data_IF_642670792929
#
_entry.id   IF_642670792929
#
_cell.length_a   1.000
_cell.length_b   1.000
_cell.length_c   1.000
_cell.angle_alpha   90.00
_cell.angle_beta   90.00
_cell.angle_gamma   90.00
#
_symmetry.space_group_name_H-M   'P 1'
#
loop_
_entity.id
_entity.type
_entity.pdbx_description
1 polymer ?
#
# COMPACT_ATOMS: atom_id res chain seq x y z
N UNK A 1 3.03 -25.04 15.32
CA UNK A 1 2.37 -25.56 13.88
C UNK A 1 3.34 -23.75 13.00
N UNK A 2 4.21 -23.93 12.31
CA UNK A 2 4.90 -23.12 11.57
C UNK A 2 4.47 -22.52 10.18
N UNK A 3 3.81 -21.95 9.95
CA UNK A 3 3.46 -21.20 8.93
C UNK A 3 4.63 -20.33 8.70
N UNK A 4 5.20 -20.40 6.94
CA UNK A 4 6.33 -19.96 6.50
C UNK A 4 6.17 -19.45 5.22
N UNK A 5 6.36 -18.06 5.12
CA UNK A 5 6.13 -16.97 3.58
C UNK A 5 7.47 -16.70 2.84
N UNK A 6 8.26 -17.40 1.88
CA UNK A 6 9.04 -17.90 1.11
C UNK A 6 8.86 -18.01 -0.34
N UNK A 7 9.11 -16.14 -0.78
CA UNK A 7 9.09 -15.97 -2.76
C UNK A 7 7.74 -15.30 -2.51
N UNK A 8 7.15 -14.87 -1.65
CA UNK A 8 6.47 -14.28 -1.62
C UNK A 8 6.27 -13.05 -2.73
N UNK A 9 5.51 -13.07 -3.65
CA UNK A 9 5.25 -11.41 -4.26
C UNK A 9 3.90 -10.67 -3.65
N UNK A 10 4.15 -9.63 -2.93
CA UNK A 10 2.85 -8.91 -2.86
C UNK A 10 2.47 -8.11 -4.07
N UNK A 11 1.24 -8.15 -4.54
CA UNK A 11 0.46 -6.91 -5.56
C UNK A 11 -0.26 -6.79 -4.64
N UNK A 12 -0.18 -5.41 -5.17
CA UNK A 12 -1.03 -3.99 -4.72
C UNK A 12 -1.93 -3.39 -6.26
N UNK A 13 -3.27 -3.77 -5.84
CA UNK A 13 -4.24 -3.08 -7.00
C UNK A 13 -5.25 -1.92 -6.37
N UNK A 14 -5.01 -0.88 -7.08
CA UNK A 14 -5.58 -0.01 -6.34
C UNK A 14 -6.88 0.33 -7.72
N UNK A 15 -8.25 0.75 -7.12
CA UNK A 15 -9.02 1.08 -8.12
C UNK A 15 -9.15 2.56 -8.41
N UNK A 16 -9.86 2.70 -9.71
CA UNK A 16 -9.60 4.64 -10.08
C UNK A 16 -10.18 5.42 -8.53
N UNK A 17 -11.22 5.13 -7.75
CA UNK A 17 -11.57 5.70 -6.63
C UNK A 17 -10.48 5.46 -5.77
N UNK A 18 -10.10 4.07 -5.45
CA UNK A 18 -8.66 4.63 -4.17
C UNK A 18 -7.49 5.42 -4.91
N UNK A 19 -7.14 5.16 -6.49
CA UNK A 19 -6.25 6.34 -7.07
C UNK A 19 -6.55 7.28 -6.77
N UNK A 20 -7.99 8.00 -7.44
CA UNK A 20 -8.13 9.38 -6.56
C UNK A 20 -7.69 9.91 -5.17
N UNK A 21 -8.52 9.27 -4.40
CA UNK A 21 -7.70 9.29 -3.25
C UNK A 21 -7.03 9.71 -2.77
N UNK A 22 -5.82 8.80 -3.19
CA UNK A 22 -4.18 8.88 -2.77
C UNK A 22 -3.65 10.32 -3.48
N UNK A 23 -3.78 10.65 -4.98
CA UNK A 23 -4.00 11.70 -5.55
C UNK A 23 -4.20 12.52 -4.94
N UNK A 24 -5.38 12.78 -4.17
CA UNK A 24 -6.32 13.93 -3.21
C UNK A 24 -5.26 13.74 -1.89
N UNK A 25 -4.10 12.99 -1.21
CA UNK A 25 -3.22 13.37 -0.15
C UNK A 25 -3.44 12.51 0.71
N UNK A 26 -4.81 11.48 0.50
CA UNK A 26 -5.52 10.57 1.61
C UNK A 26 -4.78 8.91 1.61
N UNK A 27 -4.74 8.46 2.60
CA UNK A 27 -3.81 6.97 2.77
C UNK A 27 -5.03 5.80 1.70
N UNK A 28 -4.60 5.22 1.73
CA UNK A 28 -5.97 3.58 1.23
C UNK A 28 -4.87 2.94 2.22
N UNK A 29 -6.29 1.71 2.40
CA UNK A 29 -5.74 0.63 3.64
C UNK A 29 -6.25 -0.66 3.00
N UNK A 30 -5.97 -1.58 3.40
CA UNK A 30 -6.32 -2.69 3.27
C UNK A 30 -6.18 -3.61 4.49
N UNK A 31 -7.18 -4.50 5.21
CA UNK A 31 -7.21 -5.73 6.13
C UNK A 31 -7.42 -6.95 5.62
N UNK A 32 -6.31 -7.57 5.72
CA UNK A 32 -6.66 -9.09 5.39
C UNK A 32 -6.41 -9.92 6.77
N UNK A 33 -7.92 -10.68 6.95
CA UNK A 33 -7.89 -11.21 8.69
C UNK A 33 -8.02 -12.73 8.35
N UNK A 34 -7.05 -13.58 9.12
CA UNK A 34 -7.02 -14.57 8.64
C UNK A 34 -7.62 -15.70 10.01
N UNK A 35 -9.12 -15.18 10.57
CA UNK A 35 -9.78 -15.62 11.25
C UNK A 35 -9.55 -14.83 12.85
N UNK A 36 -8.72 -14.54 13.28
CA UNK A 36 -8.28 -14.08 14.26
C UNK A 36 -8.56 -12.15 14.21
N UNK A 37 -8.95 -11.65 15.82
CA UNK A 37 -8.94 -10.63 15.72
C UNK A 37 -7.96 -9.79 15.43
N UNK A 38 -6.93 -9.96 15.34
CA UNK A 38 -5.65 -9.40 14.35
C UNK A 38 -5.80 -9.80 12.74
N UNK A 39 -5.29 -8.94 12.38
CA UNK A 39 -5.10 -9.22 10.63
C UNK A 39 -3.90 -8.22 10.20
N UNK A 40 -4.16 -9.03 9.14
CA UNK A 40 -1.95 -8.51 8.41
C UNK A 40 -2.72 -6.70 7.61
N UNK A 41 -2.52 -5.84 7.82
CA UNK A 41 -3.10 -4.71 7.44
C UNK A 41 -1.99 -3.76 5.98
N UNK A 42 -1.94 -3.72 4.74
CA UNK A 42 -1.39 -2.65 4.20
C UNK A 42 -1.66 -1.27 4.24
N UNK A 43 -1.14 -0.26 4.16
CA UNK A 43 -1.27 1.11 3.60
C UNK A 43 -0.50 1.55 2.71
N UNK A 44 -1.18 1.96 1.80
CA UNK A 44 -0.54 3.06 0.94
C UNK A 44 -0.53 4.52 1.19
N UNK A 45 0.18 5.40 0.89
CA UNK A 45 0.54 6.79 0.74
C UNK A 45 1.50 7.06 -0.34
N UNK A 46 1.18 8.60 -0.20
CA UNK A 46 1.88 9.60 -1.48
C UNK A 46 2.94 10.09 -0.34
N UNK A 47 4.85 10.16 -1.09
CA UNK A 47 5.65 11.60 -0.76
C UNK A 47 5.80 11.97 -1.67
N UNK A 48 6.88 13.12 -1.29
CA UNK A 48 7.85 13.72 -2.28
C UNK A 48 8.65 13.54 -2.43
N UNK A 49 9.65 12.16 -2.26
CA UNK A 49 10.83 11.74 -2.59
C UNK A 49 10.61 11.00 -4.15
N UNK A 50 11.92 10.40 -4.42
CA UNK A 50 12.30 9.77 -5.36
C UNK A 50 12.35 7.79 -5.23
N UNK A 51 11.85 7.39 -4.29
CA UNK A 51 12.12 5.92 -3.71
C UNK A 51 10.83 5.79 -3.18
N UNK A 52 9.90 4.56 -3.32
CA UNK A 52 9.50 3.86 -2.41
C UNK A 52 9.84 3.54 -1.34
N UNK A 53 8.91 3.58 -0.26
CA UNK A 53 9.68 3.17 1.11
C UNK A 53 8.88 2.29 2.25
N UNK A 54 8.95 1.62 2.49
CA UNK A 54 8.27 0.65 3.59
C UNK A 54 8.66 0.97 5.15
N UNK A 55 8.03 1.71 6.13
CA UNK A 55 7.44 1.91 6.84
C UNK A 55 7.25 0.84 7.56
N UNK A 56 7.35 0.64 9.21
CA UNK A 56 6.97 -0.41 10.18
C UNK A 56 5.54 0.85 10.74
N UNK A 57 4.95 0.18 10.37
CA UNK A 57 3.68 1.10 10.82
C UNK A 57 2.63 0.29 12.09
N UNK A 58 2.81 -0.28 12.49
CA UNK A 58 2.42 -1.15 14.02
C UNK A 58 1.23 -2.22 13.04
N UNK A 59 0.30 -1.65 13.17
CA UNK A 59 -1.27 -2.26 12.62
C UNK A 59 -1.39 -2.45 11.07
N UNK A 60 -0.02 -1.55 10.51
CA UNK A 60 -0.02 -1.57 9.10
C UNK A 60 1.44 -1.96 8.47
N UNK A 61 1.72 -2.74 7.64
CA UNK A 61 2.48 -2.57 6.71
C UNK A 61 2.35 -1.28 5.51
N UNK A 62 3.24 0.02 5.77
CA UNK A 62 3.01 1.21 4.94
C UNK A 62 4.02 1.27 3.73
N UNK A 63 3.45 0.80 2.83
CA UNK A 63 4.11 1.50 1.67
C UNK A 63 4.00 2.86 1.18
N UNK A 64 5.20 4.10 1.38
CA UNK A 64 5.02 5.25 1.07
C UNK A 64 5.35 5.28 -0.72
N UNK A 65 4.63 5.75 -1.36
CA UNK A 65 5.42 5.82 -2.65
C UNK A 65 5.54 7.58 -3.03
N UNK A 66 6.57 7.60 -4.54
CA UNK A 66 7.09 8.83 -4.91
C UNK A 66 5.50 9.28 -5.52
N UNK A 67 5.12 10.20 -4.74
CA UNK A 67 4.33 11.23 -5.59
C UNK A 67 3.95 11.23 -7.62
N UNK A 68 5.17 11.99 -8.01
CA UNK A 68 5.45 11.91 -9.35
C UNK A 68 5.57 10.70 -10.03
N UNK A 69 5.66 9.79 -9.41
CA UNK A 69 5.84 8.59 -10.06
C UNK A 69 4.44 7.69 -10.67
N UNK A 70 3.50 8.03 -9.48
CA UNK A 70 2.06 8.04 -9.55
C UNK A 70 1.17 8.59 -10.12
N UNK A 71 1.70 10.40 -10.39
CA UNK A 71 0.51 11.04 -11.30
C UNK A 71 1.26 10.52 -12.86
N UNK A 72 2.47 10.87 -12.82
CA UNK A 72 2.98 10.14 -14.16
C UNK A 72 2.07 8.65 -14.96
N UNK A 73 2.21 7.60 -13.73
CA UNK A 73 1.13 6.83 -14.27
C UNK A 73 0.04 6.61 -14.64
N UNK A 74 -1.06 7.19 -13.54
CA UNK A 74 -2.04 8.23 -13.78
C UNK A 74 -2.37 8.52 -14.85
N UNK A 75 -1.82 9.53 -15.36
CA UNK A 75 -1.89 10.25 -16.57
C UNK A 75 -1.66 9.49 -18.05
N UNK A 76 -1.71 7.86 -18.04
CA UNK A 76 -1.02 7.11 -18.62
C UNK A 76 -2.20 6.23 -19.13
N UNK A 77 -3.15 6.35 -17.89
CA UNK A 77 -4.47 5.27 -18.09
C UNK A 77 -5.34 6.18 -18.49
#
# INVERSE_FOLDING_TARGET
MKVQLQDQSVRLRLDEAELARLLAGETVENMTRFGGIEGWGMAVSLHGGEQPVLLDGGTFCRLVLPRSAVEALAARL
#
